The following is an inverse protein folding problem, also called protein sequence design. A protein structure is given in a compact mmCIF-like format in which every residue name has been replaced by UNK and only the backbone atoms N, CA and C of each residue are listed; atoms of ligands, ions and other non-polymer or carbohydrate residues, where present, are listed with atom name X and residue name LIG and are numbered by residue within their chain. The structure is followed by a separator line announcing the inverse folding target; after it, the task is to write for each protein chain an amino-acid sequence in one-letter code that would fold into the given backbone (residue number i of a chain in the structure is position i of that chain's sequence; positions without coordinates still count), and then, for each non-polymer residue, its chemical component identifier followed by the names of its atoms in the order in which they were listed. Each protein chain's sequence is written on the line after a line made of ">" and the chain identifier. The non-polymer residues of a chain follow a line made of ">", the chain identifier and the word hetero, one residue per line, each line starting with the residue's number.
data_IF_052737931843
#
_entry.id   IF_052737931843
#
_cell.length_a   1.000
_cell.length_b   1.000
_cell.length_c   1.000
_cell.angle_alpha   90.00
_cell.angle_beta   90.00
_cell.angle_gamma   90.00
#
_symmetry.space_group_name_H-M   'P 1'
#
loop_
_entity.id
_entity.type
_entity.pdbx_description
1 polymer ?
#
# COMPACT_ATOMS: atom_id res chain seq x y z
N UNK A 1 -1.26 -14.85 -6.08
CA UNK A 1 -0.06 -14.41 -6.57
C UNK A 1 0.36 -14.33 -7.99
N UNK A 2 0.20 -13.66 -8.71
CA UNK A 2 0.80 -13.07 -10.00
C UNK A 2 2.21 -13.31 -10.44
N UNK A 3 3.07 -14.55 -11.06
CA UNK A 3 4.63 -14.33 -11.02
C UNK A 3 4.99 -13.69 -12.72
N UNK A 4 5.69 -13.12 -12.76
CA UNK A 4 6.00 -12.70 -14.16
C UNK A 4 7.46 -12.21 -14.39
N UNK A 5 8.26 -13.06 -15.26
CA UNK A 5 9.63 -12.75 -15.39
C UNK A 5 9.91 -11.19 -16.13
N UNK A 6 10.66 -10.06 -15.37
CA UNK A 6 10.78 -9.23 -15.85
C UNK A 6 12.63 -9.18 -16.60
N UNK A 7 12.33 -8.20 -17.75
CA UNK A 7 13.72 -7.71 -18.29
C UNK A 7 14.70 -6.59 -17.70
N UNK A 8 16.35 -7.23 -17.35
CA UNK A 8 16.83 -6.12 -16.56
C UNK A 8 17.40 -5.19 -17.94
N UNK A 9 17.29 -4.07 -18.08
CA UNK A 9 17.99 -3.32 -18.55
C UNK A 9 19.59 -2.83 -18.44
N UNK A 10 20.10 -2.36 -19.55
CA UNK A 10 21.55 -0.91 -18.93
C UNK A 10 20.79 0.20 -19.02
N UNK A 11 20.99 0.65 -17.49
CA UNK A 11 20.84 2.35 -17.43
C UNK A 11 22.44 2.88 -16.80
N UNK A 12 23.00 3.32 -18.03
CA UNK A 12 24.63 4.25 -17.85
C UNK A 12 25.39 2.79 -17.28
N UNK A 13 25.89 2.99 -16.21
CA UNK A 13 26.88 1.85 -15.74
C UNK A 13 25.87 1.16 -14.36
N UNK A 14 24.70 1.82 -14.77
CA UNK A 14 23.65 0.37 -13.49
C UNK A 14 22.87 -0.16 -14.40
N UNK A 15 22.06 -1.06 -13.93
CA UNK A 15 20.78 -1.98 -14.40
C UNK A 15 19.28 -1.48 -13.84
N UNK A 16 18.20 -1.39 -14.74
CA UNK A 16 17.05 -1.03 -14.27
C UNK A 16 16.11 -2.60 -14.70
N UNK A 17 15.37 -2.42 -13.86
CA UNK A 17 14.10 -3.05 -13.97
C UNK A 17 13.17 -2.62 -15.11
N UNK A 18 12.27 -2.78 -15.55
CA UNK A 18 10.77 -2.25 -16.53
C UNK A 18 9.94 -2.67 -15.62
N UNK A 19 9.22 -2.14 -15.06
CA UNK A 19 8.38 -1.85 -14.16
C UNK A 19 6.61 -1.71 -15.08
N UNK A 20 5.67 -2.75 -14.87
CA UNK A 20 4.77 -2.13 -15.72
C UNK A 20 3.57 -1.10 -14.98
N UNK A 21 3.41 -0.15 -15.88
CA UNK A 21 2.44 0.86 -15.57
C UNK A 21 1.69 0.96 -14.47
N UNK A 22 0.60 -0.62 -14.96
CA UNK A 22 -0.71 -1.32 -14.23
C UNK A 22 -0.16 -1.28 -12.53
N UNK A 23 1.17 -1.89 -12.40
CA UNK A 23 2.09 -1.81 -11.14
C UNK A 23 2.35 -0.81 -10.07
N UNK A 24 2.98 0.07 -10.98
CA UNK A 24 3.35 1.51 -10.30
C UNK A 24 2.11 2.25 -9.70
N UNK A 25 0.55 2.43 -10.72
CA UNK A 25 -0.20 2.77 -10.21
C UNK A 25 -0.77 1.78 -8.92
N UNK A 26 -0.99 0.88 -8.94
CA UNK A 26 -1.50 -0.04 -8.00
C UNK A 26 -0.58 0.12 -6.46
N UNK A 27 0.62 0.48 -6.73
CA UNK A 27 1.43 0.84 -5.48
C UNK A 27 1.71 2.05 -5.04
N UNK A 28 0.91 2.90 -6.09
CA UNK A 28 1.31 4.56 -5.80
C UNK A 28 2.79 5.07 -5.80
N UNK A 29 3.26 3.78 -6.63
CA UNK A 29 4.73 4.15 -6.93
C UNK A 29 4.70 5.26 -8.36
N UNK A 30 5.66 6.70 -7.44
CA UNK A 30 6.12 8.36 -8.67
C UNK A 30 7.23 7.56 -8.92
N UNK A 31 8.25 9.00 -9.03
CA UNK A 31 9.67 9.27 -9.45
C UNK A 31 10.34 8.48 -8.44
N UNK A 32 10.13 8.12 -7.36
CA UNK A 32 11.15 7.90 -6.70
C UNK A 32 10.69 6.90 -5.82
N UNK A 33 11.21 5.65 -5.36
CA UNK A 33 10.81 4.60 -4.51
C UNK A 33 11.88 3.82 -3.65
N UNK A 34 11.35 3.66 -2.13
CA UNK A 34 12.77 2.76 -1.65
C UNK A 34 12.89 1.97 -1.89
N UNK A 35 13.95 1.45 -1.66
CA UNK A 35 14.78 -0.43 -1.67
C UNK A 35 15.15 -0.97 -0.64
N UNK A 36 14.81 -1.74 -0.27
CA UNK A 36 15.28 -2.57 0.93
C UNK A 36 15.94 -4.03 0.36
N UNK A 37 17.32 -4.10 0.83
CA UNK A 37 17.59 -5.55 0.75
C UNK A 37 17.27 -6.41 1.84
N UNK A 38 16.45 -7.43 1.22
CA UNK A 38 16.11 -8.77 1.99
C UNK A 38 16.66 -10.08 1.67
N UNK A 39 16.47 -11.22 2.03
CA UNK A 39 17.07 -12.41 2.00
C UNK A 39 17.12 -13.28 0.55
N UNK A 40 15.83 -13.04 0.32
CA UNK A 40 15.61 -13.46 -0.79
C UNK A 40 15.30 -12.67 -2.33
N UNK A 41 16.15 -11.22 -2.28
CA UNK A 41 15.80 -9.87 -3.06
C UNK A 41 16.01 -8.79 -2.51
N UNK A 42 15.00 -7.80 -3.16
CA UNK A 42 14.50 -6.39 -3.10
C UNK A 42 13.60 -6.25 -3.06
N UNK A 43 13.06 -5.44 -1.57
CA UNK A 43 11.53 -4.56 -1.71
C UNK A 43 11.83 -3.38 -2.17
N UNK A 44 10.60 -3.04 -3.43
CA UNK A 44 10.62 -1.74 -3.67
C UNK A 44 9.21 -1.03 -2.91
N UNK A 45 9.09 -0.11 -2.08
CA UNK A 45 7.99 0.26 -1.32
C UNK A 45 7.58 1.75 -1.77
N UNK A 46 6.77 2.33 -2.28
CA UNK A 46 6.72 3.91 -2.46
C UNK A 46 7.57 4.89 -1.85
N UNK A 47 7.93 5.80 -1.43
CA UNK A 47 8.04 7.29 -0.84
C UNK A 47 7.41 7.82 0.14
N UNK A 48 7.53 8.17 1.17
CA UNK A 48 6.65 8.73 1.81
C UNK A 48 5.81 7.59 3.31
N UNK A 49 4.44 8.05 3.89
CA UNK A 49 3.77 7.28 4.60
C UNK A 49 3.02 6.22 3.24
N UNK A 50 3.27 5.25 3.52
CA UNK A 50 2.57 3.99 2.86
C UNK A 50 0.94 3.80 2.64
N UNK A 51 0.71 4.44 3.52
CA UNK A 51 -0.56 5.23 3.64
C UNK A 51 -1.21 6.32 4.20
N UNK A 52 -0.89 7.60 3.60
CA UNK A 52 -1.68 8.87 4.77
C UNK A 52 -3.04 8.33 5.50
N UNK A 53 -2.13 7.09 6.57
CA UNK A 53 -3.47 7.35 7.76
C UNK A 53 -3.97 8.40 7.60
N UNK A 54 -5.62 8.49 7.31
CA UNK A 54 -6.25 9.70 8.14
C UNK A 54 -5.60 10.09 9.57
N UNK A 55 -6.05 10.97 10.04
CA UNK A 55 -5.75 11.33 10.66
C UNK A 55 -6.88 10.87 12.23
N UNK A 56 -6.63 10.89 13.20
CA UNK A 56 -7.54 9.90 14.41
C UNK A 56 -9.05 11.06 14.02
N UNK A 57 -9.12 12.43 13.63
CA UNK A 57 -9.86 13.30 13.43
C UNK A 57 -10.78 13.24 12.05
N UNK A 58 -10.27 12.62 10.77
CA UNK A 58 -10.58 12.13 9.75
C UNK A 58 -11.17 10.91 9.37
N UNK A 59 -10.46 10.29 10.33
CA UNK A 59 -10.97 8.57 10.58
C UNK A 59 -12.50 8.97 11.04
N UNK A 60 -12.54 9.38 12.33
CA UNK A 60 -13.81 9.55 13.44
C UNK A 60 -14.89 10.11 12.62
N UNK A 61 -14.43 11.38 11.38
CA UNK A 61 -15.24 12.24 10.62
C UNK A 61 -15.92 11.17 9.08
N UNK A 62 -15.26 10.31 8.75
CA UNK A 62 -15.35 9.25 8.03
C UNK A 62 -16.37 8.36 8.52
N UNK A 63 -16.04 7.65 9.35
CA UNK A 63 -17.14 6.82 10.29
C UNK A 63 -18.13 7.10 10.73
N UNK A 64 -18.37 8.85 10.73
CA UNK A 64 -19.29 9.53 11.78
C UNK A 64 -20.26 9.92 10.17
N UNK A 65 -19.86 9.72 9.36
CA UNK A 65 -20.37 10.65 7.66
C UNK A 65 -20.91 9.12 7.32
N UNK A 66 -20.16 7.91 7.55
CA UNK A 66 -21.40 6.90 7.02
C UNK A 66 -22.07 5.75 7.63
N UNK A 67 -22.99 6.67 8.75
CA UNK A 67 -23.83 6.13 9.29
C UNK A 67 -23.89 4.53 9.44
N UNK A 68 -22.93 3.48 9.68
CA UNK A 68 -23.03 2.63 9.57
C UNK A 68 -24.02 1.94 11.16
N UNK A 69 -24.57 0.98 10.43
CA UNK A 69 -25.32 0.93 11.35
C UNK A 69 -25.12 -0.56 12.33
N UNK A 70 -24.51 -0.16 12.96
CA UNK A 70 -23.90 -0.98 14.69
C UNK A 70 -25.13 -1.67 15.76
N UNK A 71 -25.78 -1.65 15.47
CA UNK A 71 -27.20 -2.30 16.18
C UNK A 71 -27.31 -3.55 16.65
N UNK A 72 -26.22 -4.51 15.59
CA UNK A 72 -26.11 -5.65 15.53
C UNK A 72 -24.96 -6.09 17.30
N UNK A 73 -24.11 -4.83 17.27
CA UNK A 73 -23.47 -5.27 18.07
C UNK A 73 -24.04 -4.79 19.49
N UNK A 74 -24.95 -4.37 20.10
CA UNK A 74 -25.76 -3.68 21.00
C UNK A 74 -26.30 -4.81 21.44
N UNK A 75 -26.73 -5.96 20.90
CA UNK A 75 -26.74 -7.18 21.20
C UNK A 75 -26.43 -8.30 22.08
N UNK A 76 -24.95 -8.06 21.83
CA UNK A 76 -24.11 -8.46 22.49
C UNK A 76 -23.50 -8.08 23.89
N UNK A 77 -24.35 -7.18 24.28
CA UNK A 77 -23.61 -6.08 25.70
C UNK A 77 -24.02 -6.80 27.06
N UNK A 78 -24.92 -7.67 26.74
CA UNK A 78 -25.39 -8.56 28.06
C UNK A 78 -24.86 -9.84 28.46
N UNK A 79 -24.26 -10.44 27.48
CA UNK A 79 -23.23 -11.49 27.96
C UNK A 79 -22.01 -11.40 28.70
N UNK A 80 -21.88 -10.39 29.17
CA UNK A 80 -20.46 -10.12 30.50
C UNK A 80 -20.51 -11.18 31.67
#
# INVERSE_FOLDING_TARGET
>A
MATMRLKVARIGNSRGVRLPAASLRRYRIGETVVMEERSEGILLRPTGPVVEKLSWEDTAREMAARREDCSAWDATAADG
#
